data_IF_722943732203
#
_entry.id   IF_722943732203
#
_cell.length_a   1.000
_cell.length_b   1.000
_cell.length_c   1.000
_cell.angle_alpha   90.00
_cell.angle_beta   90.00
_cell.angle_gamma   90.00
#
_symmetry.space_group_name_H-M   'P 1'
#
loop_
_entity.id
_entity.type
_entity.pdbx_description
1 polymer ?
#
# COMPACT_ATOMS: atom_id res chain seq x y z
N UNK A 1 10.22 -15.13 -11.97
CA UNK A 1 9.28 -14.62 -10.89
C UNK A 1 9.59 -13.73 -10.15
N UNK A 2 8.81 -12.87 -10.01
CA UNK A 2 9.05 -11.73 -9.30
C UNK A 2 7.99 -11.76 -8.39
N UNK A 3 8.22 -12.07 -6.88
CA UNK A 3 7.76 -12.03 -5.84
C UNK A 3 6.91 -10.92 -5.74
N UNK A 4 5.84 -10.97 -5.29
CA UNK A 4 4.98 -9.51 -4.65
C UNK A 4 4.94 -9.30 -3.44
N UNK A 5 5.30 -7.59 -3.44
CA UNK A 5 5.16 -6.77 -2.94
C UNK A 5 4.36 -7.45 -1.61
N UNK A 6 4.85 -7.67 0.06
CA UNK A 6 3.74 -7.49 0.71
C UNK A 6 3.33 -6.24 1.69
N UNK A 7 1.80 -5.98 1.46
CA UNK A 7 1.46 -4.73 2.26
C UNK A 7 0.58 -5.01 2.98
N UNK A 8 0.23 -4.33 4.52
CA UNK A 8 -0.58 -4.13 5.17
C UNK A 8 -1.67 -2.73 4.89
N UNK A 9 -2.74 -2.56 4.82
CA UNK A 9 -3.90 -1.60 4.81
C UNK A 9 -4.84 -1.78 5.95
N UNK A 10 -5.26 -0.16 6.35
CA UNK A 10 -6.21 -0.25 7.04
C UNK A 10 -7.12 1.22 6.72
N UNK A 11 -8.30 0.98 6.83
CA UNK A 11 -9.16 2.08 6.66
C UNK A 11 -9.11 2.94 8.17
N UNK A 12 -8.42 4.75 7.33
CA UNK A 12 -8.68 5.75 8.70
C UNK A 12 -10.44 6.03 9.02
N UNK A 13 -10.73 5.95 7.91
CA UNK A 13 -12.54 6.30 8.14
C UNK A 13 -13.08 5.56 7.33
N UNK A 14 -14.12 5.98 6.59
CA UNK A 14 -15.07 5.50 5.10
C UNK A 14 -14.40 5.54 3.89
N UNK A 15 -13.57 6.88 4.11
CA UNK A 15 -13.01 7.09 2.82
C UNK A 15 -11.31 7.05 2.51
N UNK A 16 -10.88 7.36 3.59
CA UNK A 16 -9.32 7.24 3.62
C UNK A 16 -9.29 5.57 4.25
N UNK A 17 -7.77 5.10 3.64
CA UNK A 17 -7.57 3.98 3.28
C UNK A 17 -5.91 4.18 3.35
N UNK A 18 -4.68 3.52 4.52
CA UNK A 18 -3.38 3.87 4.77
C UNK A 18 -3.04 2.35 4.15
N UNK A 19 -1.96 2.46 3.56
CA UNK A 19 -1.32 1.21 3.23
C UNK A 19 0.05 1.18 3.77
N UNK A 20 0.75 0.09 4.02
CA UNK A 20 1.86 0.47 4.51
C UNK A 20 2.61 -1.33 3.83
N UNK A 21 4.10 -0.73 3.12
CA UNK A 21 4.71 -1.80 2.62
C UNK A 21 5.96 -1.17 3.21
N UNK A 22 6.45 -2.62 3.21
CA UNK A 22 7.97 -2.98 3.43
C UNK A 22 8.51 -3.80 2.35
N UNK A 23 9.40 -2.55 1.60
CA UNK A 23 9.98 -3.47 0.79
C UNK A 23 11.92 -3.53 0.58
N UNK A 24 12.77 -3.69 0.20
CA UNK A 24 13.87 -3.61 -0.27
C UNK A 24 14.56 -2.62 -1.48
N UNK A 25 12.87 -2.29 -2.27
CA UNK A 25 12.87 -1.87 -3.81
C UNK A 25 13.05 0.04 -3.18
N UNK A 26 13.25 0.68 -4.09
CA UNK A 26 13.22 2.33 -4.17
C UNK A 26 11.94 2.94 -4.31
N UNK A 27 11.60 3.70 -3.41
CA UNK A 27 10.54 4.56 -3.40
C UNK A 27 9.67 4.73 -4.67
N UNK A 28 10.24 5.26 -5.48
CA UNK A 28 9.45 5.58 -6.57
C UNK A 28 9.35 4.56 -7.82
N UNK A 29 9.47 3.25 -7.50
CA UNK A 29 8.80 1.97 -8.58
C UNK A 29 7.32 1.63 -7.32
N UNK A 30 7.01 2.36 -5.78
CA UNK A 30 5.85 1.90 -5.92
C UNK A 30 5.04 3.39 -6.22
N UNK A 31 5.40 4.10 -6.18
CA UNK A 31 4.81 5.82 -6.39
C UNK A 31 4.27 5.34 -8.02
N UNK A 32 4.97 4.81 -9.00
CA UNK A 32 4.47 4.21 -10.12
C UNK A 32 2.67 3.50 -10.18
N UNK A 33 3.08 2.72 -9.12
CA UNK A 33 2.00 1.65 -9.21
C UNK A 33 0.74 2.01 -8.54
N UNK A 34 1.15 2.87 -7.00
CA UNK A 34 0.46 3.85 -6.83
C UNK A 34 -0.04 5.39 -6.75
N UNK A 35 -0.53 5.34 -8.13
CA UNK A 35 -0.89 6.91 -9.01
C UNK A 35 -1.86 7.09 -7.87
N UNK A 36 -1.42 8.36 -7.78
CA UNK A 36 -2.28 9.36 -6.94
C UNK A 36 -2.65 8.71 -5.50
N UNK A 37 -1.63 7.67 -4.84
CA UNK A 37 -1.37 7.70 -3.44
C UNK A 37 -0.63 8.62 -2.98
N UNK A 38 -0.12 9.00 -1.61
CA UNK A 38 0.56 10.23 -1.26
C UNK A 38 1.29 9.08 0.37
N UNK A 39 2.95 9.13 0.48
CA UNK A 39 3.45 9.37 1.06
C UNK A 39 3.55 9.67 2.53
N UNK A 40 3.26 9.68 3.00
CA UNK A 40 2.53 9.86 4.45
C UNK A 40 3.55 10.16 5.37
N UNK A 41 4.42 8.52 5.45
CA UNK A 41 5.44 8.41 6.44
C UNK A 41 6.38 7.47 6.33
N UNK A 42 7.80 7.25 5.84
CA UNK A 42 8.77 6.59 6.24
C UNK A 42 9.57 6.23 6.83
N UNK A 43 10.57 5.13 6.97
CA UNK A 43 11.02 4.66 8.03
C UNK A 43 12.17 3.38 7.75
N UNK A 44 13.36 3.50 8.10
CA UNK A 44 14.03 2.48 7.46
C UNK A 44 14.31 1.23 8.58
N UNK A 45 13.95 0.23 8.39
CA UNK A 45 14.64 -1.18 9.35
C UNK A 45 15.99 -2.04 9.18
N UNK A 46 16.59 -0.85 10.23
CA UNK A 46 18.22 -1.47 10.11
C UNK A 46 18.44 -3.05 9.74
N UNK A 47 17.85 -4.11 10.55
CA UNK A 47 17.82 -5.34 11.34
C UNK A 47 17.51 -5.93 9.66
N UNK A 48 16.39 -5.58 8.90
CA UNK A 48 16.53 -5.71 8.11
C UNK A 48 16.47 -6.05 6.59
N UNK A 49 16.77 -4.57 7.00
CA UNK A 49 17.76 -3.59 5.83
C UNK A 49 16.37 -3.21 4.54
N UNK A 50 15.60 -2.83 5.28
CA UNK A 50 14.27 -2.95 4.29
C UNK A 50 13.74 -1.07 4.96
N UNK A 51 13.30 -0.96 3.58
CA UNK A 51 12.42 0.63 4.05
C UNK A 51 11.15 0.33 4.82
N UNK A 52 10.48 0.92 5.23
CA UNK A 52 8.88 1.06 5.19
C UNK A 52 8.09 2.33 4.74
N UNK A 53 7.44 2.15 3.90
CA UNK A 53 6.48 3.40 3.47
C UNK A 53 5.30 3.20 4.17
N UNK A 54 4.72 3.84 4.32
CA UNK A 54 3.26 4.22 4.40
C UNK A 54 2.18 5.52 3.68
N UNK A 55 1.54 4.74 2.55
CA UNK A 55 0.83 5.47 1.47
C UNK A 55 -0.73 6.23 1.99
N UNK A 56 -0.94 6.89 2.15
CA UNK A 56 -2.39 7.07 2.23
C UNK A 56 -3.16 7.71 0.93
N UNK A 57 -4.53 7.18 0.59
CA UNK A 57 -5.38 7.83 -0.65
C UNK A 57 -6.62 7.48 0.14
N UNK A 58 -7.04 8.87 -0.31
CA UNK A 58 -8.57 9.29 0.12
C UNK A 58 -9.84 8.45 -1.29
N UNK A 59 -10.74 7.80 -0.91
CA UNK A 59 -12.00 6.94 -1.79
C UNK A 59 -13.00 7.81 -2.05
N UNK A 60 -13.65 7.93 -3.03
CA UNK A 60 -15.16 8.77 -2.93
C UNK A 60 -16.05 7.63 -2.32
N UNK A 61 -15.87 6.58 -2.11
CA UNK A 61 -17.01 5.53 -1.79
C UNK A 61 -15.86 4.04 -1.85
N UNK A 62 -17.03 3.02 -0.53
CA UNK A 62 -16.34 1.59 -1.04
C UNK A 62 -16.27 1.24 -2.59
N UNK A 63 -16.92 1.37 -3.20
CA UNK A 63 -16.79 1.19 -4.89
C UNK A 63 -15.65 1.01 -5.40
N UNK A 64 -15.01 2.26 -4.84
CA UNK A 64 -13.48 2.53 -5.79
C UNK A 64 -12.80 2.40 -5.74
N UNK A 65 -12.31 2.07 -3.48
CA UNK A 65 -11.67 1.13 -2.83
C UNK A 65 -11.74 -0.29 -3.58
N UNK A 66 -12.64 -1.11 -3.84
CA UNK A 66 -13.17 -2.40 -4.13
C UNK A 66 -12.30 -2.23 -5.91
N UNK A 67 -12.89 -1.36 -6.79
CA UNK A 67 -12.14 -1.77 -7.50
C UNK A 67 -10.54 -1.57 -7.69
N UNK A 68 -10.09 -0.74 -6.62
CA UNK A 68 -8.66 -0.57 -6.74
C UNK A 68 -7.58 -1.56 -6.51
N UNK A 69 -8.57 -2.39 -5.66
CA UNK A 69 -8.10 -3.56 -4.99
C UNK A 69 -7.98 -4.64 -6.04
N UNK A 70 -9.54 -4.88 -6.87
CA UNK A 70 -9.60 -5.97 -7.85
C UNK A 70 -8.76 -5.58 -9.31
N UNK A 71 -8.22 -4.30 -9.41
CA UNK A 71 -7.34 -4.39 -10.15
C UNK A 71 -6.15 -5.31 -11.03
N UNK A 72 -5.94 -5.48 -12.24
CA UNK A 72 -5.14 -6.41 -12.51
C UNK A 72 -3.58 -6.22 -12.45
N UNK A 73 -3.47 -4.85 -12.09
CA UNK A 73 -2.13 -4.08 -11.97
C UNK A 73 -1.71 -3.91 -10.31
N UNK A 74 -3.07 -3.85 -9.63
CA UNK A 74 -2.01 -4.21 -7.87
C UNK A 74 -2.12 -5.36 -7.69
N UNK A 75 -3.91 -6.44 -7.91
CA UNK A 75 -3.57 -7.76 -7.54
C UNK A 75 -2.16 -8.57 -7.98
N UNK A 76 -1.81 -8.49 -9.47
CA UNK A 76 -0.12 -8.89 -9.50
C UNK A 76 1.08 -8.70 -9.09
N UNK A 77 0.93 -7.33 -8.29
CA UNK A 77 2.32 -6.45 -8.20
C UNK A 77 1.99 -6.52 -6.45
N UNK A 78 0.90 -6.11 -5.59
CA UNK A 78 0.88 -5.87 -4.26
C UNK A 78 -0.04 -7.20 -3.71
N UNK A 79 0.79 -7.97 -2.70
CA UNK A 79 0.05 -8.98 -1.98
C UNK A 79 -1.01 -7.79 -1.14
N UNK A 80 -2.01 -7.41 -0.52
CA UNK A 80 -2.67 -6.42 0.27
C UNK A 80 -3.77 -7.64 1.37
N UNK A 81 -3.28 -7.64 2.45
CA UNK A 81 -3.56 -7.24 3.83
C UNK A 81 -4.11 -6.45 4.90
N UNK A 82 -5.60 -6.82 5.00
CA UNK A 82 -6.34 -5.80 6.16
C UNK A 82 -5.88 -5.84 7.53
N UNK A 83 -5.44 -4.91 8.13
CA UNK A 83 -5.53 -4.88 9.37
C UNK A 83 -6.53 -4.76 10.53
N UNK A 84 -7.46 -5.33 10.98
CA UNK A 84 -8.45 -5.04 11.36
C UNK A 84 -7.88 -4.64 13.16
N UNK A 85 -8.48 -3.28 13.35
CA UNK A 85 -8.41 -2.92 15.02
C UNK A 85 -9.52 -3.85 15.81
N UNK A 86 -9.22 -4.55 16.57
CA UNK A 86 -10.24 -5.19 17.13
C UNK A 86 -10.24 -4.36 18.35
#
# INVERSE_FOLDING_TARGET
>A
MTSKVKAKYWKVNEQIVKLQIKTDKEQYMLEEVLSGWECVSFGYIPKSKEDIYVFEKSFKCESDWNKFLSSEKISNLIEMKEVRND
#
